data_IF_191715286174
#
_entry.id   IF_191715286174
#
_cell.length_a   1.000
_cell.length_b   1.000
_cell.length_c   1.000
_cell.angle_alpha   90.00
_cell.angle_beta   90.00
_cell.angle_gamma   90.00
#
_symmetry.space_group_name_H-M   'P 1'
#
loop_
_entity.id
_entity.type
_entity.pdbx_description
1 polymer ?
#
# COMPACT_ATOMS: atom_id res chain seq x y z
N UNK A 1 41.16 80.17 34.68
CA UNK A 1 40.64 79.13 35.25
C UNK A 1 42.02 78.24 35.28
N UNK A 2 42.77 78.41 36.61
CA UNK A 2 43.52 77.24 37.01
C UNK A 2 43.56 76.06 36.70
N UNK A 3 44.36 75.07 36.27
CA UNK A 3 44.98 73.81 35.65
C UNK A 3 43.87 72.38 36.18
N UNK A 4 43.50 72.92 37.40
CA UNK A 4 42.80 72.12 38.43
C UNK A 4 40.87 71.90 37.92
N UNK A 5 40.51 73.18 37.80
CA UNK A 5 39.30 73.79 37.20
C UNK A 5 38.94 73.23 35.83
N UNK A 6 40.22 73.08 35.09
CA UNK A 6 40.42 73.03 33.58
C UNK A 6 40.12 71.18 33.47
N UNK A 7 40.91 70.58 34.56
CA UNK A 7 40.67 69.28 34.37
C UNK A 7 39.72 68.73 34.92
N UNK A 8 39.20 69.79 35.92
CA UNK A 8 37.77 68.62 36.58
C UNK A 8 36.73 69.00 35.64
N UNK A 9 36.81 69.97 34.49
CA UNK A 9 35.50 69.99 33.17
C UNK A 9 36.15 69.17 32.75
N UNK A 10 37.70 68.77 32.18
CA UNK A 10 37.53 67.22 31.26
C UNK A 10 37.21 66.11 31.78
N UNK A 11 37.49 66.25 33.20
CA UNK A 11 36.87 64.36 34.19
C UNK A 11 35.44 64.13 33.68
N UNK A 12 34.47 65.82 33.98
CA UNK A 12 33.10 65.92 34.05
C UNK A 12 32.73 65.54 32.60
N UNK A 13 33.73 65.87 30.92
CA UNK A 13 33.04 65.73 30.18
C UNK A 13 33.09 64.31 29.40
N UNK A 14 34.66 63.65 30.32
CA UNK A 14 34.99 62.13 29.70
C UNK A 14 33.55 61.66 30.57
N UNK A 15 33.61 61.60 31.84
CA UNK A 15 32.46 61.07 32.46
C UNK A 15 30.67 61.18 31.62
N UNK A 16 30.62 62.21 31.55
CA UNK A 16 29.50 62.44 30.37
C UNK A 16 28.99 61.48 29.15
N UNK A 17 30.40 61.54 28.16
CA UNK A 17 30.72 61.11 27.11
C UNK A 17 30.57 58.93 27.66
N UNK A 18 30.96 58.85 28.36
CA UNK A 18 30.72 56.93 29.01
C UNK A 18 29.42 56.41 29.18
N UNK A 19 28.94 58.02 29.90
CA UNK A 19 27.90 57.15 30.35
C UNK A 19 26.30 57.17 28.84
N UNK A 20 26.83 58.59 28.65
CA UNK A 20 26.00 58.55 26.69
C UNK A 20 26.59 57.21 25.91
N UNK A 21 27.55 56.61 25.62
CA UNK A 21 27.73 55.57 25.40
C UNK A 21 27.50 53.97 25.49
N UNK A 22 27.27 54.59 27.41
CA UNK A 22 26.67 52.86 27.68
C UNK A 22 25.15 52.81 27.56
N UNK A 23 24.36 54.15 27.16
CA UNK A 23 23.55 54.29 27.19
C UNK A 23 22.86 53.59 25.45
N UNK A 24 23.81 54.53 24.21
CA UNK A 24 23.97 54.05 22.91
C UNK A 24 23.89 52.51 23.10
N UNK A 25 24.97 51.39 23.82
CA UNK A 25 24.98 49.88 23.91
C UNK A 25 23.95 49.48 24.41
N UNK A 26 23.19 50.06 25.32
CA UNK A 26 21.69 49.26 25.81
C UNK A 26 20.92 49.47 24.97
N UNK A 27 20.93 50.40 23.81
CA UNK A 27 19.60 50.61 22.55
C UNK A 27 20.11 49.83 21.53
N UNK A 28 21.37 49.26 21.65
CA UNK A 28 21.74 48.75 20.24
C UNK A 28 21.01 47.48 20.20
N UNK A 29 20.54 46.63 19.60
CA UNK A 29 19.78 45.69 19.10
C UNK A 29 20.71 44.55 19.35
N UNK A 30 20.81 43.51 20.12
CA UNK A 30 21.91 42.66 20.75
C UNK A 30 21.42 41.24 19.67
N UNK A 31 22.24 40.92 18.65
CA UNK A 31 22.51 39.92 18.05
C UNK A 31 21.79 38.70 18.51
N UNK A 32 20.36 39.09 18.26
CA UNK A 32 19.60 37.73 19.05
C UNK A 32 20.18 36.31 17.96
N UNK A 33 20.50 35.57 19.03
CA UNK A 33 21.03 34.33 18.22
C UNK A 33 20.03 33.62 17.42
N UNK A 34 20.75 33.03 16.62
CA UNK A 34 20.29 32.60 14.83
C UNK A 34 19.33 31.50 16.00
N UNK A 35 18.08 31.68 15.95
CA UNK A 35 17.18 30.33 16.62
C UNK A 35 17.89 28.59 15.71
N UNK A 36 18.07 28.22 16.44
CA UNK A 36 18.39 26.78 15.31
C UNK A 36 17.98 26.29 14.98
N UNK A 37 18.02 26.27 13.73
CA UNK A 37 17.12 25.28 12.59
C UNK A 37 16.76 24.30 12.84
N UNK A 38 15.21 24.44 13.35
CA UNK A 38 14.97 22.85 13.77
C UNK A 38 14.98 21.95 12.54
N UNK A 39 15.47 20.31 12.96
CA UNK A 39 15.59 19.41 12.28
C UNK A 39 14.02 19.67 11.42
N UNK A 40 13.68 19.10 9.94
CA UNK A 40 12.94 19.03 9.07
C UNK A 40 13.44 17.98 7.75
N UNK A 41 12.50 16.80 8.26
CA UNK A 41 12.29 16.14 7.11
C UNK A 41 11.80 16.62 6.06
N UNK A 42 11.00 17.37 5.77
CA UNK A 42 10.11 18.26 4.60
C UNK A 42 10.45 19.01 4.69
N UNK A 43 10.46 20.27 3.27
CA UNK A 43 10.64 21.25 3.08
C UNK A 43 9.93 22.49 3.60
N UNK A 44 8.72 22.14 3.66
CA UNK A 44 8.07 23.02 4.31
C UNK A 44 7.86 23.08 6.32
N UNK A 45 8.33 22.00 6.57
CA UNK A 45 8.19 21.87 7.98
C UNK A 45 6.88 21.43 8.48
N UNK A 46 6.93 21.62 9.84
CA UNK A 46 5.67 21.16 10.61
C UNK A 46 4.94 22.30 11.26
N UNK A 47 5.32 23.00 11.30
CA UNK A 47 5.31 24.34 12.22
C UNK A 47 3.85 25.11 11.61
N UNK A 48 3.35 26.22 12.50
CA UNK A 48 1.75 26.94 11.54
C UNK A 48 1.90 28.27 11.30
N UNK A 49 3.14 28.60 10.99
CA UNK A 49 3.81 29.60 10.25
C UNK A 49 3.21 29.93 8.97
N UNK A 50 2.59 30.39 8.77
CA UNK A 50 1.74 30.78 7.15
C UNK A 50 3.18 31.32 6.22
N UNK A 51 3.06 30.13 4.89
CA UNK A 51 4.03 30.63 4.27
C UNK A 51 3.93 31.97 3.41
N UNK A 52 5.06 32.68 3.51
CA UNK A 52 4.79 33.95 2.52
C UNK A 52 5.13 33.61 0.74
N UNK A 53 3.97 33.37 0.08
CA UNK A 53 3.72 33.38 -1.44
C UNK A 53 3.73 34.98 -1.92
N UNK A 54 4.30 35.90 -1.28
CA UNK A 54 4.71 36.57 -1.75
C UNK A 54 6.30 37.06 -2.27
N UNK A 55 7.23 36.02 -1.66
CA UNK A 55 8.77 35.67 -1.94
C UNK A 55 8.59 34.90 -2.65
N UNK A 56 9.67 34.88 -3.51
CA UNK A 56 10.37 33.87 -4.72
C UNK A 56 10.38 32.56 -4.24
N UNK A 57 10.91 32.22 -2.78
CA UNK A 57 10.71 30.95 -2.48
C UNK A 57 9.30 30.36 -2.03
N UNK A 58 8.68 31.24 -1.62
CA UNK A 58 6.61 30.52 -1.25
C UNK A 58 6.17 30.50 -2.56
N UNK A 59 6.69 31.32 -3.98
CA UNK A 59 5.82 31.20 -5.06
C UNK A 59 6.28 30.10 -5.39
N UNK A 60 7.74 29.20 -5.41
CA UNK A 60 8.63 28.04 -6.10
C UNK A 60 7.38 27.13 -4.93
N UNK A 61 7.44 27.17 -3.93
CA UNK A 61 6.56 26.63 -3.12
C UNK A 61 5.21 26.24 -3.97
N UNK A 62 4.73 27.39 -3.57
CA UNK A 62 2.93 27.06 -4.14
C UNK A 62 3.04 26.30 -5.66
N UNK A 63 4.06 26.38 -6.66
CA UNK A 63 4.07 26.10 -7.89
C UNK A 63 4.51 24.63 -7.24
N UNK A 64 5.10 24.15 -6.96
CA UNK A 64 5.47 22.63 -6.97
C UNK A 64 4.60 22.19 -6.04
N UNK A 65 3.82 22.33 -5.22
CA UNK A 65 3.30 22.02 -3.83
C UNK A 65 1.69 21.75 -4.87
N UNK A 66 1.31 22.91 -6.01
CA UNK A 66 0.31 22.50 -6.26
C UNK A 66 -0.12 21.87 -7.89
N UNK A 67 1.28 21.44 -8.63
CA UNK A 67 1.60 21.19 -9.20
C UNK A 67 0.75 19.42 -9.70
N UNK A 68 0.13 19.69 -10.92
CA UNK A 68 -0.83 18.62 -11.05
C UNK A 68 0.02 16.98 -11.26
N UNK A 69 -0.63 15.97 -11.08
CA UNK A 69 -0.49 14.81 -11.08
C UNK A 69 -0.43 14.33 -12.90
N UNK A 70 0.81 13.33 -12.96
CA UNK A 70 1.64 13.33 -14.82
C UNK A 70 -0.01 13.03 -15.19
N UNK A 71 -0.61 11.78 -14.59
CA UNK A 71 -1.66 11.51 -15.29
C UNK A 71 -3.12 11.90 -14.61
N UNK A 72 -4.24 12.37 -15.43
CA UNK A 72 -5.23 12.90 -14.32
C UNK A 72 -6.14 11.78 -14.03
N UNK A 73 -6.55 11.80 -12.81
CA UNK A 73 -8.02 11.10 -12.13
C UNK A 73 -8.61 10.78 -13.07
N UNK A 74 -9.41 9.86 -13.60
CA UNK A 74 -10.64 9.78 -14.25
C UNK A 74 -11.97 9.69 -13.86
N UNK A 75 -11.56 8.99 -12.56
CA UNK A 75 -12.44 9.01 -11.20
C UNK A 75 -12.92 7.24 -11.14
N UNK A 76 -12.64 7.06 -11.65
CA UNK A 76 -12.79 5.29 -11.41
C UNK A 76 -12.03 4.91 -9.82
N UNK A 77 -12.97 4.41 -9.23
CA UNK A 77 -13.15 4.05 -7.67
C UNK A 77 -12.12 3.12 -7.55
N UNK A 78 -11.76 1.64 -8.75
CA UNK A 78 -10.45 0.79 -8.67
C UNK A 78 -8.96 1.59 -8.63
N UNK A 79 -8.80 2.90 -8.51
CA UNK A 79 -7.78 3.49 -8.95
C UNK A 79 -7.88 5.36 -8.12
N UNK A 80 -8.94 5.09 -6.80
CA UNK A 80 -8.99 6.19 -5.61
C UNK A 80 -7.82 5.69 -5.22
N UNK A 81 -7.91 5.05 -4.03
CA UNK A 81 -6.97 4.40 -3.24
C UNK A 81 -5.22 5.19 -4.03
N UNK A 82 -4.90 4.86 -5.12
CA UNK A 82 -3.96 5.20 -5.39
C UNK A 82 -3.62 6.82 -6.10
N UNK A 83 -4.83 7.61 -6.33
CA UNK A 83 -4.97 8.59 -6.01
C UNK A 83 -5.68 9.65 -4.43
N UNK A 84 -6.05 8.99 -3.74
CA UNK A 84 -6.00 9.47 -2.27
C UNK A 84 -4.45 9.15 -1.38
N UNK A 85 -3.52 8.14 -1.71
CA UNK A 85 -2.01 7.82 -1.81
C UNK A 85 -1.42 9.17 -2.00
N UNK A 86 -1.56 9.36 -3.34
CA UNK A 86 -0.54 10.57 -3.91
C UNK A 86 -0.87 11.83 -3.18
N UNK A 87 -2.04 12.56 -2.94
CA UNK A 87 -2.86 13.59 -2.25
C UNK A 87 -1.66 13.24 -0.96
N UNK A 88 -2.07 12.32 -0.48
CA UNK A 88 -1.44 11.94 0.95
C UNK A 88 0.07 12.09 1.15
N UNK A 89 0.62 11.81 -0.26
CA UNK A 89 1.94 11.88 -0.05
C UNK A 89 2.54 13.43 -0.38
N UNK A 90 1.81 14.06 -1.28
CA UNK A 90 1.69 15.86 -1.81
C UNK A 90 1.85 16.32 -0.18
N UNK A 91 0.94 16.01 0.75
CA UNK A 91 0.46 16.89 1.76
C UNK A 91 1.68 16.62 3.21
N UNK A 92 1.75 15.35 3.02
CA UNK A 92 3.29 14.96 3.76
C UNK A 92 4.61 16.06 3.33
N UNK A 93 5.04 16.14 2.17
CA UNK A 93 5.44 16.88 1.42
C UNK A 93 5.89 18.47 1.86
N UNK A 94 4.79 18.88 1.61
CA UNK A 94 4.43 20.44 2.39
C UNK A 94 3.42 20.52 3.24
N UNK A 95 3.79 19.88 4.11
CA UNK A 95 3.40 19.71 5.67
C UNK A 95 1.45 20.44 5.49
N UNK A 96 0.77 19.73 4.61
CA UNK A 96 -0.60 19.51 4.97
C UNK A 96 -1.42 18.54 5.32
N UNK A 97 -0.54 17.26 6.29
CA UNK A 97 -1.58 16.92 7.05
C UNK A 97 -2.32 17.30 7.77
N UNK A 98 -2.18 18.30 8.69
CA UNK A 98 -3.29 18.53 9.35
C UNK A 98 -4.59 18.99 9.22
N UNK A 99 -4.52 19.46 7.74
CA UNK A 99 -5.65 19.32 7.40
C UNK A 99 -6.40 18.70 6.77
N UNK A 100 -5.90 17.66 6.60
CA UNK A 100 -6.19 15.93 5.97
C UNK A 100 -7.20 15.25 7.40
N UNK A 101 -6.71 15.89 8.93
CA UNK A 101 -7.06 15.01 10.00
C UNK A 101 -8.36 15.38 10.41
N UNK A 102 -9.62 15.16 10.70
CA UNK A 102 -11.16 15.60 10.17
C UNK A 102 -11.47 14.83 11.88
N UNK A 103 -12.02 15.06 12.63
CA UNK A 103 -12.39 14.71 13.96
C UNK A 103 -13.73 13.58 13.38
N UNK A 104 -14.06 12.77 13.39
CA UNK A 104 -15.34 11.72 13.27
C UNK A 104 -16.19 12.31 14.57
N UNK A 105 -17.50 11.65 14.45
CA UNK A 105 -18.85 12.12 15.58
C UNK A 105 -18.17 11.74 17.17
N UNK A 106 -17.06 10.79 17.14
CA UNK A 106 -16.88 10.76 18.71
C UNK A 106 -15.48 11.33 18.73
N UNK A 107 -15.37 12.55 18.16
CA UNK A 107 -13.74 13.64 17.84
C UNK A 107 -12.44 12.66 17.99
N UNK A 108 -12.50 11.51 17.24
CA UNK A 108 -11.14 10.48 17.03
C UNK A 108 -11.00 11.02 15.72
N UNK A 109 -9.85 11.69 15.33
CA UNK A 109 -9.21 12.22 14.30
C UNK A 109 -8.99 11.10 12.92
N UNK A 110 -9.98 11.42 12.15
CA UNK A 110 -9.68 10.44 11.05
C UNK A 110 -8.47 10.96 9.57
N UNK A 111 -7.83 10.36 8.96
CA UNK A 111 -7.20 11.03 7.80
C UNK A 111 -8.24 10.93 6.89
N UNK A 112 -8.73 11.57 6.03
CA UNK A 112 -9.47 12.09 5.03
C UNK A 112 -9.07 11.04 3.69
N UNK A 113 -7.83 10.84 3.46
CA UNK A 113 -7.30 9.98 2.58
C UNK A 113 -7.33 8.80 2.74
N UNK A 114 -7.74 8.56 3.77
CA UNK A 114 -8.05 6.52 4.34
C UNK A 114 -9.05 6.48 4.60
N UNK A 115 -9.65 6.90 6.11
CA UNK A 115 -10.84 6.98 6.47
C UNK A 115 -12.01 7.86 6.14
N UNK A 116 -12.13 7.70 4.87
CA UNK A 116 -13.36 8.73 4.42
C UNK A 116 -14.80 8.74 4.48
N UNK A 117 -15.06 7.15 5.10
CA UNK A 117 -16.01 6.51 5.00
C UNK A 117 -16.92 6.91 6.51
N UNK A 118 -16.01 7.10 7.22
CA UNK A 118 -16.15 7.49 8.61
C UNK A 118 -16.79 9.44 9.05
N UNK A 119 -16.69 9.71 7.70
CA UNK A 119 -16.52 11.58 7.62
C UNK A 119 -17.94 11.82 7.16
N UNK A 120 -18.70 12.84 7.63
CA UNK A 120 -19.71 13.62 7.38
C UNK A 120 -19.23 14.53 6.31
N UNK A 121 -20.28 14.92 5.22
CA UNK A 121 -20.03 16.32 4.46
C UNK A 121 -20.27 17.55 6.06
N UNK A 122 -20.62 17.83 7.08
CA UNK A 122 -21.17 18.62 8.13
C UNK A 122 -19.37 18.69 8.64
N UNK A 123 -19.24 17.03 9.75
CA UNK A 123 -18.06 17.14 10.00
C UNK A 123 -16.88 17.86 9.02
N UNK A 124 -16.24 17.60 8.00
CA UNK A 124 -15.68 18.00 6.75
C UNK A 124 -15.96 19.83 7.11
N UNK A 125 -16.67 20.18 6.24
CA UNK A 125 -17.22 21.69 6.63
C UNK A 125 -16.66 22.07 8.41
N UNK A 126 -17.23 21.69 9.49
CA UNK A 126 -17.30 22.16 10.40
C UNK A 126 -15.86 22.54 10.67
N UNK A 127 -15.09 21.22 10.32
CA UNK A 127 -12.98 21.10 10.28
C UNK A 127 -12.85 22.11 9.52
N UNK A 128 -12.96 22.60 8.46
CA UNK A 128 -12.87 23.66 7.31
C UNK A 128 -12.97 25.35 8.24
N UNK A 129 -13.75 25.28 8.71
CA UNK A 129 -14.28 26.80 9.59
C UNK A 129 -13.24 26.89 10.74
N UNK A 130 -12.61 26.32 11.05
CA UNK A 130 -11.51 26.08 12.08
C UNK A 130 -10.44 26.80 11.51
N UNK A 131 -9.95 26.80 10.06
CA UNK A 131 -8.24 27.56 9.92
C UNK A 131 -8.85 28.47 8.80
N UNK A 132 -10.24 27.92 8.22
CA UNK A 132 -11.33 29.51 7.15
C UNK A 132 -10.90 31.01 7.57
N UNK A 133 -10.78 30.72 8.93
CA UNK A 133 -11.15 31.82 10.11
C UNK A 133 -10.25 32.59 10.60
N UNK A 134 -9.14 31.79 10.36
CA UNK A 134 -7.78 32.12 10.84
C UNK A 134 -6.87 32.62 9.54
N UNK A 135 -6.95 32.28 8.75
CA UNK A 135 -6.12 32.64 7.39
C UNK A 135 -4.97 32.23 7.16
N UNK A 136 -4.52 31.32 8.13
CA UNK A 136 -2.91 30.75 8.59
C UNK A 136 -2.57 29.99 7.46
N UNK A 137 -1.88 28.84 7.94
CA UNK A 137 -1.42 27.99 6.94
C UNK A 137 -1.97 27.02 6.53
N UNK A 138 -2.88 26.99 7.32
CA UNK A 138 -3.86 25.45 7.12
C UNK A 138 -4.94 25.79 6.19
N UNK A 139 -5.28 27.50 6.35
CA UNK A 139 -5.94 28.06 5.09
C UNK A 139 -5.08 27.88 3.77
N UNK A 140 -4.01 27.91 3.47
CA UNK A 140 -3.32 28.19 2.11
C UNK A 140 -2.96 27.05 2.19
N UNK A 141 -2.91 25.81 2.64
CA UNK A 141 -2.94 24.07 2.65
C UNK A 141 -3.81 23.88 1.90
N UNK A 142 -5.03 24.07 2.51
CA UNK A 142 -6.50 24.23 2.02
C UNK A 142 -6.91 24.14 0.60
N UNK A 143 -5.97 25.68 0.04
CA UNK A 143 -6.39 26.41 -1.23
C UNK A 143 -5.28 25.44 -1.98
N UNK A 144 -4.24 25.56 -1.53
CA UNK A 144 -2.99 24.51 -2.47
C UNK A 144 -3.47 22.97 -2.97
N UNK A 145 -4.24 22.39 -1.76
CA UNK A 145 -5.06 20.94 -2.23
C UNK A 145 -6.34 21.65 -3.09
N UNK A 146 -7.03 22.45 -2.84
CA UNK A 146 -8.23 22.68 -4.31
C UNK A 146 -7.47 22.80 -5.78
N UNK A 147 -6.39 23.78 -5.65
CA UNK A 147 -5.68 24.01 -6.95
C UNK A 147 -5.10 22.10 -7.92
N UNK A 148 -4.58 21.64 -6.63
CA UNK A 148 -4.07 20.59 -6.83
C UNK A 148 -5.07 19.45 -7.49
N UNK A 149 -6.53 19.24 -6.80
CA UNK A 149 -7.26 18.58 -7.14
C UNK A 149 -7.79 18.83 -8.28
N UNK A 150 -8.48 20.13 -8.71
CA UNK A 150 -8.86 20.26 -10.05
C UNK A 150 -7.86 20.19 -11.29
N UNK A 151 -6.43 20.53 -11.09
CA UNK A 151 -5.51 19.96 -12.30
C UNK A 151 -4.95 18.79 -12.52
N UNK A 152 -5.19 18.06 -10.98
CA UNK A 152 -4.84 16.37 -11.10
C UNK A 152 -6.41 15.42 -11.65
N UNK A 153 -7.51 16.40 -11.83
CA UNK A 153 -8.62 15.16 -12.87
C UNK A 153 -9.37 16.09 -14.09
N UNK A 154 -10.05 14.69 -15.09
CA UNK A 154 -10.21 15.07 -15.96
C UNK A 154 -10.88 16.09 -16.06
N UNK A 155 -11.27 16.86 -16.94
CA UNK A 155 -12.59 18.14 -17.45
C UNK A 155 -13.89 17.41 -17.06
N UNK A 156 -13.98 16.67 -17.40
CA UNK A 156 -15.37 15.55 -17.08
C UNK A 156 -15.84 15.22 -15.38
N UNK A 157 -14.83 15.11 -15.43
CA UNK A 157 -14.28 15.10 -13.59
C UNK A 157 -14.49 16.25 -12.73
N UNK A 158 -14.27 17.11 -13.04
CA UNK A 158 -14.63 18.41 -12.98
C UNK A 158 -15.12 19.02 -12.79
N UNK A 159 -16.18 18.83 -13.85
CA UNK A 159 -17.38 19.39 -14.54
C UNK A 159 -19.14 18.28 -13.39
N UNK A 160 -18.88 17.63 -13.14
CA UNK A 160 -19.15 17.04 -11.74
C UNK A 160 -19.38 17.34 -10.52
N UNK A 161 -17.90 17.67 -10.12
CA UNK A 161 -17.48 18.12 -9.21
C UNK A 161 -18.06 19.66 -8.75
N UNK A 162 -17.92 20.26 -9.88
CA UNK A 162 -18.45 21.50 -10.03
C UNK A 162 -19.69 21.83 -9.12
N UNK A 163 -20.09 20.97 -10.18
CA UNK A 163 -21.81 21.37 -10.20
C UNK A 163 -22.17 21.09 -8.95
N UNK A 164 -21.55 20.43 -7.57
CA UNK A 164 -21.80 20.28 -6.19
C UNK A 164 -20.83 21.24 -5.28
N UNK A 165 -20.87 22.01 -6.61
CA UNK A 165 -20.19 23.49 -5.33
C UNK A 165 -20.31 24.01 -3.75
N UNK A 166 -21.81 23.99 -3.81
CA UNK A 166 -22.11 24.36 -2.45
C UNK A 166 -21.82 23.33 -1.25
N UNK A 167 -21.54 21.93 -1.56
CA UNK A 167 -20.43 21.30 -0.49
C UNK A 167 -19.40 21.44 0.27
N UNK A 168 -18.42 22.27 -0.74
CA UNK A 168 -17.43 22.64 -0.56
C UNK A 168 -17.14 24.14 -0.69
N UNK A 169 -17.93 24.63 -0.42
CA UNK A 169 -17.96 26.49 -0.24
C UNK A 169 -18.72 26.90 1.36
N UNK A 170 -17.41 26.87 2.29
CA UNK A 170 -18.07 26.91 3.55
C UNK A 170 -17.99 28.49 4.11
N UNK A 171 -19.23 28.94 4.95
CA UNK A 171 -19.02 30.11 5.62
C UNK A 171 -18.14 30.02 6.54
N UNK A 172 -16.97 31.44 6.44
CA UNK A 172 -15.96 31.39 7.28
C UNK A 172 -16.26 32.79 7.68
N UNK A 173 -17.61 33.29 7.98
CA UNK A 173 -17.90 33.91 9.11
C UNK A 173 -17.47 33.93 10.13
N UNK A 174 -17.58 35.14 11.26
CA UNK A 174 -16.98 35.07 12.50
C UNK A 174 -18.37 34.57 13.51
N UNK A 175 -18.28 33.83 14.20
CA UNK A 175 -19.16 33.35 14.87
C UNK A 175 -19.53 34.53 15.95
N UNK A 176 -20.81 34.97 15.93
CA UNK A 176 -21.28 35.69 17.06
C UNK A 176 -21.88 35.21 18.00
N UNK A 177 -22.04 36.21 19.30
CA UNK A 177 -22.68 35.67 20.15
C UNK A 177 -23.72 35.26 20.14
N UNK A 178 -24.74 34.58 21.04
CA UNK A 178 -26.54 34.59 20.99
C UNK A 178 -26.88 35.78 21.05
N UNK A 179 -27.70 36.52 20.19
CA UNK A 179 -28.68 37.67 20.44
C UNK A 179 -27.96 38.91 19.75
N UNK A 180 -27.00 38.39 18.78
CA UNK A 180 -26.24 39.73 17.87
C UNK A 180 -27.02 38.91 16.11
N UNK A 181 -27.17 40.21 15.42
CA UNK A 181 -27.49 39.54 13.84
C UNK A 181 -25.87 39.03 13.80
N UNK A 182 -26.33 37.88 12.86
CA UNK A 182 -25.48 37.95 11.95
C UNK A 182 -24.76 38.00 11.10
N UNK A 183 -23.44 38.08 11.22
CA UNK A 183 -22.66 38.79 9.94
C UNK A 183 -22.81 38.10 8.60
N UNK A 184 -22.74 39.06 7.34
CA UNK A 184 -22.96 38.41 6.47
C UNK A 184 -22.26 37.27 5.89
N UNK A 185 -22.81 36.43 5.39
CA UNK A 185 -21.81 35.19 4.69
C UNK A 185 -20.59 35.42 4.26
N UNK A 186 -19.48 34.87 4.57
CA UNK A 186 -17.61 34.89 4.03
C UNK A 186 -17.79 33.75 3.46
N UNK A 187 -18.90 33.01 2.23
CA UNK A 187 -18.08 32.03 1.77
C UNK A 187 -17.00 31.75 0.44
N UNK A 188 -16.20 30.57 1.63
CA UNK A 188 -14.54 30.53 0.92
C UNK A 188 -14.63 29.32 0.88
N UNK A 189 -13.85 28.58 -0.88
CA UNK A 189 -13.59 27.54 -1.30
C UNK A 189 -13.01 26.90 -0.12
N UNK A 190 -12.94 25.30 -0.07
CA UNK A 190 -12.38 24.76 0.94
C UNK A 190 -11.81 23.43 -0.04
N UNK A 191 -10.34 23.30 -0.09
CA UNK A 191 -9.86 21.57 -0.61
C UNK A 191 -10.15 20.28 0.36
N UNK A 192 -10.42 20.55 1.90
CA UNK A 192 -10.72 19.17 2.38
C UNK A 192 -12.07 19.49 2.03
N UNK A 193 -13.04 20.08 1.85
CA UNK A 193 -14.10 19.69 1.45
C UNK A 193 -14.47 19.42 0.18
N UNK A 194 -13.91 19.90 -0.97
CA UNK A 194 -13.93 19.59 -2.49
C UNK A 194 -13.27 18.20 -2.16
N UNK A 195 -12.11 17.77 -1.50
CA UNK A 195 -11.75 16.14 -2.33
C UNK A 195 -12.74 15.17 -1.04
N UNK A 196 -13.25 15.72 0.14
CA UNK A 196 -14.28 14.54 0.62
C UNK A 196 -15.87 14.55 -0.64
N UNK A 197 -16.35 15.82 -1.10
CA UNK A 197 -17.37 15.44 -2.17
C UNK A 197 -16.85 14.65 -3.62
N UNK A 198 -15.58 14.70 -4.02
CA UNK A 198 -15.10 13.98 -5.47
C UNK A 198 -14.78 12.90 -4.43
N UNK A 199 -14.52 12.24 -3.54
CA UNK A 199 -14.86 10.61 -2.95
C UNK A 199 -16.24 10.27 -2.70
N UNK A 200 -16.80 10.78 -2.61
CA UNK A 200 -18.31 10.80 -2.68
C UNK A 200 -18.77 10.80 -4.11
N UNK A 201 -18.60 11.01 -4.80
CA UNK A 201 -18.91 11.28 -6.27
C UNK A 201 -18.78 9.81 -6.83
N UNK A 202 -17.32 9.81 -6.45
CA UNK A 202 -16.21 8.22 -7.21
C UNK A 202 -17.04 6.77 -6.40
N UNK A 203 -17.27 7.05 -4.87
CA UNK A 203 -17.59 5.74 -3.98
C UNK A 203 -19.12 5.75 -4.18
N UNK A 204 -20.19 6.08 -4.75
CA UNK A 204 -21.56 6.10 -4.30
C UNK A 204 -21.97 4.62 -4.85
N UNK A 205 -20.94 3.66 -5.82
CA UNK A 205 -21.58 2.66 -6.25
C UNK A 205 -21.33 1.32 -5.13
N UNK A 206 -19.91 1.48 -4.51
CA UNK A 206 -19.94 0.40 -3.14
C UNK A 206 -20.59 0.54 -2.44
N UNK A 207 -21.20 1.01 -2.16
CA UNK A 207 -22.19 0.55 -0.17
C UNK A 207 -22.06 -1.01 0.07
N UNK A 208 -21.58 -1.42 0.09
CA UNK A 208 -21.23 -2.82 0.64
C UNK A 208 -21.27 -2.93 2.17
N UNK A 209 -22.07 -3.07 2.47
CA UNK A 209 -21.83 -3.35 4.57
C UNK A 209 -21.03 -4.29 5.00
N UNK A 210 -20.34 -3.50 6.19
CA UNK A 210 -19.27 -4.35 7.00
C UNK A 210 -19.14 -5.50 6.82
N UNK A 211 -20.70 -6.25 7.05
CA UNK A 211 -20.88 -7.66 7.50
C UNK A 211 -20.52 -8.45 6.07
N UNK A 212 -20.92 -7.81 5.03
CA UNK A 212 -20.74 -8.39 3.73
C UNK A 212 -19.24 -8.28 3.56
N UNK A 213 -18.81 -7.35 3.46
CA UNK A 213 -17.26 -7.61 3.51
C UNK A 213 -16.20 -8.52 4.11
N UNK A 214 -16.95 -8.63 5.37
CA UNK A 214 -16.13 -9.39 6.47
C UNK A 214 -16.42 -10.82 6.20
N UNK A 215 -17.68 -11.36 5.42
CA UNK A 215 -18.55 -12.19 4.88
C UNK A 215 -17.17 -13.07 3.79
N UNK A 216 -17.17 -11.95 2.57
CA UNK A 216 -16.22 -12.55 1.50
C UNK A 216 -15.04 -12.58 2.34
N UNK A 217 -14.15 -11.65 3.00
CA UNK A 217 -12.94 -12.02 3.60
C UNK A 217 -12.52 -13.13 4.25
N UNK A 218 -14.02 -13.41 4.95
CA UNK A 218 -13.91 -15.06 5.23
C UNK A 218 -13.71 -16.07 5.01
N UNK A 219 -14.34 -15.93 3.17
CA UNK A 219 -14.62 -17.16 2.62
C UNK A 219 -14.23 -16.82 1.22
N UNK A 220 -12.37 -16.55 1.03
CA UNK A 220 -11.93 -16.07 0.12
C UNK A 220 -11.81 -17.45 -0.81
N UNK A 221 -12.14 -18.60 -0.63
CA UNK A 221 -12.35 -19.73 -1.44
C UNK A 221 -13.65 -19.48 -2.71
N UNK A 222 -14.57 -19.27 -2.25
CA UNK A 222 -15.75 -18.88 -2.95
C UNK A 222 -15.36 -16.93 -3.59
N UNK A 223 -14.47 -16.41 -3.77
CA UNK A 223 -14.55 -15.38 -4.37
C UNK A 223 -13.09 -15.63 -4.83
N UNK A 224 -12.53 -16.52 -5.31
CA UNK A 224 -11.48 -17.44 -6.16
C UNK A 224 -11.93 -18.13 -7.55
N UNK A 225 -13.55 -18.53 -6.86
CA UNK A 225 -14.49 -18.97 -8.05
C UNK A 225 -15.00 -18.10 -8.52
N UNK A 226 -15.44 -17.00 -8.09
CA UNK A 226 -15.96 -16.16 -8.55
C UNK A 226 -15.38 -15.53 -9.59
N UNK A 227 -14.19 -15.50 -9.82
CA UNK A 227 -13.10 -14.71 -10.51
C UNK A 227 -12.51 -16.14 -11.46
N UNK A 228 -13.38 -17.04 -11.37
CA UNK A 228 -12.73 -18.10 -12.48
C UNK A 228 -11.09 -18.24 -12.22
N UNK A 229 -10.48 -18.89 -10.88
CA UNK A 229 -8.98 -19.01 -11.09
C UNK A 229 -8.51 -17.80 -10.94
N UNK A 230 -8.95 -16.28 -11.95
CA UNK A 230 -8.02 -15.55 -11.84
C UNK A 230 -7.28 -14.44 -10.83
N UNK A 231 -6.16 -15.07 -10.96
CA UNK A 231 -5.26 -14.46 -9.32
C UNK A 231 -5.21 -13.06 -9.42
N UNK A 232 -4.68 -12.54 -10.81
CA UNK A 232 -5.02 -10.87 -10.64
C UNK A 232 -6.23 -10.50 -9.90
N UNK A 233 -7.37 -10.85 -10.44
CA UNK A 233 -8.81 -10.28 -10.05
C UNK A 233 -9.20 -10.76 -8.91
N UNK A 234 -8.59 -11.83 -8.28
CA UNK A 234 -9.09 -12.32 -7.05
C UNK A 234 -8.09 -11.43 -5.76
N UNK A 235 -6.81 -11.20 -6.67
CA UNK A 235 -5.96 -9.99 -5.48
C UNK A 235 -6.51 -8.69 -5.58
N UNK A 236 -6.69 -8.26 -6.84
CA UNK A 236 -7.44 -6.75 -6.67
C UNK A 236 -9.00 -6.69 -6.19
N UNK A 237 -9.55 -8.04 -5.86
CA UNK A 237 -10.66 -7.94 -5.44
C UNK A 237 -10.30 -8.04 -3.46
N UNK A 238 -9.76 -8.44 -3.14
CA UNK A 238 -9.40 -8.91 -2.11
C UNK A 238 -8.53 -7.66 -1.54
N UNK A 239 -8.40 -6.96 -2.12
CA UNK A 239 -7.69 -5.40 -2.00
C UNK A 239 -8.70 -4.48 -1.67
N UNK A 240 -9.42 -4.55 -3.05
CA UNK A 240 -10.46 -3.25 -2.73
C UNK A 240 -11.36 -3.84 -1.45
N UNK A 241 -11.66 -5.34 -1.13
CA UNK A 241 -12.11 -5.29 0.36
C UNK A 241 -11.36 -4.93 1.68
N UNK A 242 -10.13 -5.14 1.59
CA UNK A 242 -9.29 -4.34 3.04
C UNK A 242 -9.56 -3.40 2.69
N UNK A 243 -10.01 -2.43 1.30
CA UNK A 243 -9.45 -0.85 1.31
C UNK A 243 -11.18 0.02 1.63
N UNK A 244 -12.49 -1.32 1.68
CA UNK A 244 -13.63 -1.09 1.89
C UNK A 244 -13.29 -1.15 3.91
N UNK A 245 -12.63 -1.63 4.28
CA UNK A 245 -12.80 -1.88 5.52
C UNK A 245 -11.40 -0.86 6.15
N UNK A 246 -10.73 -0.38 5.84
CA UNK A 246 -9.94 0.62 6.03
C UNK A 246 -10.59 1.53 6.43
N UNK A 247 -11.45 2.39 5.07
CA UNK A 247 -12.25 3.49 4.97
C UNK A 247 -13.52 3.77 5.71
N UNK A 248 -13.45 2.66 6.35
CA UNK A 248 -15.10 2.55 7.76
C UNK A 248 -13.86 2.57 8.82
N UNK A 249 -12.75 2.37 9.14
CA UNK A 249 -11.74 2.07 10.22
C UNK A 249 -12.44 0.76 11.02
N UNK A 250 -12.14 -0.18 10.50
CA UNK A 250 -12.53 -1.70 10.75
C UNK A 250 -11.54 -2.14 10.56
N UNK A 251 -11.31 -2.96 11.75
CA UNK A 251 -10.12 -4.05 11.59
C UNK A 251 -10.04 -5.18 10.67
N UNK A 252 -9.12 -5.52 9.98
CA UNK A 252 -8.60 -6.36 9.04
C UNK A 252 -9.01 -7.95 9.50
N UNK A 253 -10.37 -9.02 9.48
CA UNK A 253 -10.22 -10.20 10.02
C UNK A 253 -8.49 -10.95 9.64
N UNK A 254 -8.14 -11.91 10.86
CA UNK A 254 -6.46 -12.48 10.06
C UNK A 254 -6.29 -13.05 8.82
N UNK A 255 -6.25 -12.76 7.75
CA UNK A 255 -6.01 -12.70 6.06
C UNK A 255 -4.87 -14.29 6.25
N UNK A 256 -4.31 -14.65 6.73
CA UNK A 256 -3.21 -15.48 6.00
C UNK A 256 -3.61 -16.59 5.82
N UNK A 257 -4.83 -17.19 6.88
CA UNK A 257 -5.51 -18.58 6.52
C UNK A 257 -6.24 -18.51 5.26
N UNK A 258 -7.08 -17.68 5.34
CA UNK A 258 -8.24 -17.34 4.36
C UNK A 258 -7.88 -17.10 3.29
N UNK A 259 -6.00 -16.43 3.10
CA UNK A 259 -5.89 -16.38 1.86
C UNK A 259 -5.23 -17.69 1.41
N UNK A 260 -4.51 -18.83 2.04
CA UNK A 260 -3.96 -19.90 2.01
C UNK A 260 -5.45 -20.83 1.35
N UNK A 261 -6.36 -20.52 2.15
CA UNK A 261 -7.83 -21.25 1.80
C UNK A 261 -8.06 -20.86 0.17
N UNK A 262 -8.38 -19.12 -0.09
CA UNK A 262 -8.73 -18.69 -1.22
C UNK A 262 -7.38 -19.77 -2.92
N UNK A 263 -6.47 -19.26 -2.08
CA UNK A 263 -5.42 -19.15 -2.95
C UNK A 263 -5.31 -21.09 -3.27
N UNK A 264 -5.27 -22.20 -2.36
CA UNK A 264 -5.82 -23.42 -3.27
C UNK A 264 -7.10 -23.85 -4.13
N UNK A 265 -7.62 -23.04 -3.61
CA UNK A 265 -9.14 -22.90 -4.47
C UNK A 265 -8.99 -22.24 -6.37
N UNK A 266 -7.70 -22.46 -6.59
CA UNK A 266 -7.34 -22.13 -8.03
C UNK A 266 -7.46 -23.63 -8.79
N UNK A 267 -7.64 -23.73 -9.89
CA UNK A 267 -7.20 -24.53 -10.62
C UNK A 267 -6.00 -25.35 -11.13
N UNK A 268 -5.34 -24.14 -10.94
CA UNK A 268 -4.23 -23.96 -11.39
C UNK A 268 -2.91 -25.20 -10.14
N UNK A 269 -3.20 -26.26 -10.38
CA UNK A 269 -2.70 -27.21 -9.77
C UNK A 269 -1.17 -26.92 -10.02
N UNK A 270 0.00 -26.32 -9.87
CA UNK A 270 1.29 -26.47 -10.15
C UNK A 270 1.11 -24.84 -9.04
N UNK A 271 0.23 -24.16 -9.50
CA UNK A 271 -0.06 -22.88 -8.50
C UNK A 271 -0.54 -23.18 -6.65
N UNK A 272 -0.86 -24.09 -7.01
CA UNK A 272 -1.66 -25.05 -5.85
C UNK A 272 -0.50 -25.41 -4.91
N UNK A 273 0.14 -26.20 -5.67
CA UNK A 273 1.33 -27.34 -4.93
C UNK A 273 2.56 -26.22 -4.37
N UNK A 274 2.68 -24.87 -4.86
CA UNK A 274 3.57 -24.23 -4.77
C UNK A 274 2.65 -23.36 -3.53
N UNK A 275 1.77 -23.00 -3.06
CA UNK A 275 0.99 -22.14 -2.06
C UNK A 275 0.92 -23.06 -0.92
N UNK A 276 0.24 -24.51 -1.02
CA UNK A 276 0.58 -25.55 -0.37
C UNK A 276 2.02 -25.68 0.89
N UNK A 277 3.03 -25.60 -0.51
CA UNK A 277 4.52 -26.01 0.46
C UNK A 277 4.86 -24.60 1.13
N UNK A 278 3.82 -23.27 0.84
CA UNK A 278 4.51 -21.97 1.44
C UNK A 278 3.59 -22.32 2.58
N UNK A 279 2.35 -22.74 2.55
CA UNK A 279 1.44 -22.86 3.91
C UNK A 279 2.11 -23.59 4.78
N UNK A 280 2.96 -25.20 4.78
CA UNK A 280 3.55 -25.91 5.09
C UNK A 280 4.95 -25.32 5.95
N UNK A 281 5.68 -24.21 5.25
CA UNK A 281 7.13 -23.90 5.77
C UNK A 281 6.30 -22.50 6.40
N UNK A 282 5.07 -21.77 6.59
CA UNK A 282 5.05 -21.10 7.53
C UNK A 282 4.40 -22.13 9.05
N UNK A 283 4.21 -22.91 8.44
CA UNK A 283 3.26 -24.01 10.03
C UNK A 283 4.36 -24.13 10.70
N UNK A 284 5.40 -24.69 10.16
CA UNK A 284 6.46 -25.34 10.68
C UNK A 284 7.37 -24.37 11.05
N UNK A 285 7.19 -22.96 10.67
CA UNK A 285 8.28 -21.65 11.17
C UNK A 285 9.68 -21.71 10.26
N UNK A 286 9.39 -22.16 9.24
CA UNK A 286 10.55 -21.93 8.43
C UNK A 286 10.21 -20.60 7.26
N UNK A 287 9.35 -20.10 7.66
CA UNK A 287 9.34 -18.56 6.80
C UNK A 287 8.19 -17.96 7.98
N UNK A 288 8.47 -16.90 8.09
CA UNK A 288 8.04 -15.57 9.10
C UNK A 288 6.80 -15.14 8.00
N UNK A 289 6.84 -14.92 6.78
CA UNK A 289 6.25 -14.06 6.20
C UNK A 289 6.02 -14.86 4.56
N UNK A 290 5.15 -14.61 4.02
CA UNK A 290 4.96 -14.72 2.63
C UNK A 290 5.49 -13.97 1.79
N UNK A 291 6.87 -13.76 1.28
CA UNK A 291 7.40 -12.48 0.62
C UNK A 291 7.06 -12.93 -0.49
N UNK A 292 6.10 -11.40 -0.15
CA UNK A 292 5.79 -11.03 -1.92
C UNK A 292 7.02 -10.55 -3.42
N UNK A 293 6.96 -11.34 -4.06
CA UNK A 293 7.54 -10.53 -5.57
C UNK A 293 7.70 -11.79 -6.96
N UNK A 294 7.66 -11.42 -7.66
CA UNK A 294 8.05 -12.09 -8.75
C UNK A 294 9.82 -11.75 -8.99
N UNK A 295 10.75 -12.38 -8.66
CA UNK A 295 11.86 -12.02 -9.15
C UNK A 295 12.49 -11.79 -10.73
N UNK A 296 11.77 -10.45 -11.28
CA UNK A 296 12.10 -10.10 -12.27
C UNK A 296 13.39 -10.73 -12.81
N UNK A 297 13.68 -11.56 -14.00
CA UNK A 297 14.81 -11.97 -14.29
C UNK A 297 15.48 -10.52 -15.35
N UNK A 298 16.44 -9.97 -14.31
CA UNK A 298 17.44 -8.72 -14.41
C UNK A 298 18.12 -9.69 -15.56
N UNK A 299 18.42 -8.86 -16.39
CA UNK A 299 18.91 -9.71 -17.85
C UNK A 299 20.36 -9.75 -17.04
N UNK A 300 21.28 -10.92 -16.97
CA UNK A 300 22.48 -10.62 -16.96
C UNK A 300 23.45 -10.02 -17.82
N UNK A 301 24.19 -8.99 -17.56
CA UNK A 301 25.01 -8.63 -17.78
C UNK A 301 26.22 -8.69 -16.99
N UNK A 302 27.04 -9.12 -18.04
CA UNK A 302 28.35 -9.69 -17.11
C UNK A 302 29.57 -8.58 -16.69
N UNK A 303 29.37 -8.52 -15.78
CA UNK A 303 30.98 -7.88 -15.07
C UNK A 303 31.02 -8.42 -13.39
N UNK A 304 31.96 -8.51 -13.06
CA UNK A 304 32.27 -8.78 -11.47
C UNK A 304 31.67 -9.66 -10.60
N UNK A 305 32.58 -10.54 -11.33
CA UNK A 305 33.39 -11.75 -10.75
C UNK A 305 33.67 -10.91 -9.00
N UNK A 306 33.76 -11.43 -7.62
CA UNK A 306 34.34 -11.60 -6.63
C UNK A 306 33.86 -10.61 -5.55
N UNK A 307 32.68 -11.22 -5.09
CA UNK A 307 32.39 -10.92 -3.11
C UNK A 307 30.90 -11.94 -2.79
N UNK A 308 31.69 -12.78 -2.65
CA UNK A 308 31.01 -13.83 -1.48
C UNK A 308 29.87 -13.13 -0.47
N UNK A 309 28.59 -13.03 -0.84
CA UNK A 309 27.63 -12.30 0.18
C UNK A 309 26.88 -13.27 0.80
N UNK A 310 26.53 -13.19 2.16
CA UNK A 310 25.95 -14.23 3.25
C UNK A 310 24.85 -14.74 2.42
N UNK A 311 24.27 -15.04 1.41
CA UNK A 311 23.19 -15.13 1.08
C UNK A 311 23.64 -17.00 0.34
N UNK A 312 24.80 -16.70 -0.31
CA UNK A 312 25.20 -18.00 -0.86
C UNK A 312 25.21 -19.22 0.63
N UNK A 313 25.63 -18.83 1.91
CA UNK A 313 25.92 -19.70 2.89
C UNK A 313 24.87 -20.61 3.42
N UNK A 314 23.75 -20.79 2.97
CA UNK A 314 22.30 -20.82 3.76
C UNK A 314 21.92 -21.70 3.44
N UNK A 315 21.90 -21.97 1.45
CA UNK A 315 21.71 -23.26 0.70
C UNK A 315 22.57 -24.45 0.56
N UNK A 316 24.22 -24.11 0.89
CA UNK A 316 25.35 -24.75 0.77
C UNK A 316 24.51 -25.68 2.31
N UNK A 317 23.70 -25.08 3.51
CA UNK A 317 24.01 -26.41 4.69
C UNK A 317 23.07 -27.33 4.08
N UNK A 318 21.95 -27.49 3.11
CA UNK A 318 21.25 -28.54 2.46
C UNK A 318 21.16 -28.99 1.22
N UNK A 319 22.60 -28.69 0.80
CA UNK A 319 22.97 -29.18 -0.70
C UNK A 319 22.79 -30.75 -0.67
N UNK A 320 23.67 -31.23 0.44
CA UNK A 320 23.56 -32.82 0.70
C UNK A 320 21.88 -33.33 0.37
N UNK A 321 20.79 -32.97 0.68
CA UNK A 321 19.19 -33.30 0.40
C UNK A 321 18.80 -33.83 -1.31
N UNK A 322 19.82 -32.81 -1.91
CA UNK A 322 19.57 -33.20 -3.39
C UNK A 322 20.36 -34.17 -4.06
N UNK A 323 21.40 -34.77 -3.04
CA UNK A 323 22.70 -35.13 -3.83
C UNK A 323 22.31 -36.90 -3.57
N UNK A 324 22.01 -37.67 -4.55
CA UNK A 324 21.59 -39.32 -4.18
C UNK A 324 22.73 -39.55 -3.88
N UNK A 325 22.55 -40.57 -2.60
CA UNK A 325 23.87 -41.45 -2.33
C UNK A 325 24.64 -42.21 -3.27
N UNK A 326 25.67 -42.47 -3.03
CA UNK A 326 26.63 -43.34 -3.92
C UNK A 326 26.46 -44.91 -3.87
N UNK A 327 26.55 -45.47 -4.96
CA UNK A 327 26.77 -47.03 -5.19
C UNK A 327 27.19 -47.72 -3.76
N UNK A 328 26.60 -48.42 -2.84
CA UNK A 328 26.92 -49.40 -1.90
C UNK A 328 27.15 -47.97 -0.68
N UNK A 329 26.11 -47.18 -0.57
CA UNK A 329 26.14 -46.20 0.71
C UNK A 329 24.85 -46.35 1.15
N UNK A 330 24.75 -45.83 2.45
CA UNK A 330 23.21 -46.32 3.36
C UNK A 330 22.39 -45.03 2.75
N UNK A 331 21.16 -45.61 2.82
CA UNK A 331 19.83 -44.90 2.28
C UNK A 331 19.14 -44.36 3.33
N UNK A 332 19.84 -44.31 4.97
CA UNK A 332 19.20 -43.50 5.51
C UNK A 332 20.27 -43.05 6.57
N UNK A 333 20.34 -41.81 6.79
CA UNK A 333 21.15 -40.70 7.95
C UNK A 333 20.54 -39.63 8.66
N UNK A 334 21.20 -39.72 9.59
CA UNK A 334 20.79 -38.65 11.16
C UNK A 334 21.66 -37.53 10.70
N UNK A 335 20.90 -36.36 10.78
CA UNK A 335 21.31 -34.70 10.58
C UNK A 335 20.62 -33.82 11.26
N UNK A 336 21.68 -33.48 12.40
CA UNK A 336 20.68 -32.21 13.00
C UNK A 336 19.93 -33.29 14.11
N UNK A 337 19.66 -34.53 14.51
CA UNK A 337 18.81 -34.86 15.31
C UNK A 337 17.98 -35.37 14.75
N UNK A 338 17.58 -35.19 13.64
CA UNK A 338 16.30 -36.05 13.17
C UNK A 338 17.22 -36.72 11.84
N UNK A 339 16.21 -38.15 11.76
CA UNK A 339 16.34 -39.33 11.09
C UNK A 339 15.64 -38.50 9.50
N UNK A 340 16.45 -39.15 8.47
CA UNK A 340 16.28 -38.91 7.16
C UNK A 340 16.54 -40.19 6.14
N UNK A 341 15.61 -40.44 5.04
CA UNK A 341 15.45 -41.45 4.73
C UNK A 341 15.80 -40.72 2.97
N UNK A 342 16.63 -41.76 1.98
CA UNK A 342 16.91 -41.36 0.60
C UNK A 342 15.57 -41.96 -0.33
N UNK A 343 14.69 -41.25 -1.29
CA UNK A 343 14.03 -41.71 -1.56
C UNK A 343 14.08 -41.13 -3.35
N UNK A 344 14.21 -42.47 -4.04
CA UNK A 344 14.19 -41.82 -5.66
C UNK A 344 12.97 -41.65 -5.95
N UNK A 345 11.95 -41.50 -5.77
CA UNK A 345 10.60 -40.59 -6.35
C UNK A 345 10.35 -39.50 -6.16
N UNK A 346 11.42 -38.60 -5.43
CA UNK A 346 11.67 -37.29 -5.43
C UNK A 346 12.63 -36.70 -6.41
N UNK A 347 12.39 -36.11 -7.40
CA UNK A 347 13.36 -35.43 -8.67
C UNK A 347 14.07 -34.14 -7.67
N UNK A 348 13.75 -33.51 -6.67
CA UNK A 348 14.15 -32.32 -6.19
C UNK A 348 15.02 -32.08 -5.26
N UNK A 349 14.48 -33.31 -4.37
CA UNK A 349 14.72 -33.37 -2.88
C UNK A 349 14.82 -35.20 -2.43
N UNK A 350 16.18 -35.31 -2.71
CA UNK A 350 16.54 -37.14 -2.64
C UNK A 350 16.05 -38.04 -1.06
N UNK A 351 16.69 -36.84 -0.22
CA UNK A 351 16.23 -37.14 1.33
C UNK A 351 15.19 -36.45 2.08
N UNK A 352 14.48 -36.77 2.58
CA UNK A 352 13.11 -36.59 3.49
C UNK A 352 13.31 -37.31 4.63
N UNK A 353 12.06 -36.69 5.72
CA UNK A 353 12.45 -37.39 7.01
C UNK A 353 12.14 -38.83 6.89
N UNK A 354 12.47 -39.59 7.86
CA UNK A 354 12.21 -41.10 7.85
C UNK A 354 10.47 -40.91 8.36
N UNK A 355 10.43 -40.35 9.57
CA UNK A 355 8.96 -40.09 9.87
C UNK A 355 8.63 -38.67 10.30
N UNK A 356 7.54 -38.51 9.09
CA UNK A 356 6.82 -36.94 9.32
C UNK A 356 6.50 -36.50 10.63
N UNK A 357 6.03 -35.27 10.80
CA UNK A 357 5.73 -34.84 12.14
C UNK A 357 4.17 -35.10 12.39
N UNK A 358 3.39 -36.10 11.57
CA UNK A 358 2.10 -36.83 11.88
C UNK A 358 2.56 -38.68 12.41
N UNK A 359 3.96 -38.63 12.51
CA UNK A 359 4.06 -40.11 13.07
C UNK A 359 4.07 -41.16 11.82
N UNK A 360 4.05 -40.26 10.52
CA UNK A 360 3.53 -41.84 9.43
C UNK A 360 5.42 -41.62 8.61
N UNK A 361 5.73 -42.74 8.84
CA UNK A 361 7.38 -43.56 8.21
C UNK A 361 6.86 -43.54 6.18
N UNK A 362 7.66 -42.68 6.47
CA UNK A 362 8.25 -42.76 4.60
C UNK A 362 7.94 -43.50 3.72
N UNK A 363 8.76 -44.55 4.14
CA UNK A 363 9.04 -46.00 3.77
C UNK A 363 7.68 -46.94 2.97
N UNK A 364 6.48 -46.32 4.23
CA UNK A 364 4.85 -47.26 3.94
C UNK A 364 4.01 -45.32 3.16
N UNK A 365 4.67 -44.62 3.79
CA UNK A 365 3.58 -43.29 3.35
C UNK A 365 4.10 -42.37 2.03
N UNK A 366 4.71 -42.58 1.04
CA UNK A 366 5.55 -41.91 0.45
C UNK A 366 3.88 -41.76 -1.04
N UNK A 367 3.84 -40.83 -1.22
CA UNK A 367 2.52 -40.59 -2.04
C UNK A 367 3.28 -40.72 -3.83
N UNK A 368 4.44 -40.20 -3.60
CA UNK A 368 4.98 -40.25 -5.35
C UNK A 368 5.60 -41.95 -5.88
N UNK A 369 5.66 -42.43 -4.33
CA UNK A 369 5.99 -43.79 -5.03
C UNK A 369 4.60 -44.79 -4.89
N UNK A 370 3.05 -43.69 -4.53
CA UNK A 370 2.21 -44.32 -5.19
C UNK A 370 1.65 -43.94 -6.18
N UNK A 371 1.87 -42.95 -6.66
CA UNK A 371 1.85 -42.41 -7.69
C UNK A 371 2.21 -43.00 -9.26
N UNK A 372 3.66 -43.29 -8.69
CA UNK A 372 4.46 -44.22 -9.52
C UNK A 372 3.78 -45.93 -9.68
N UNK A 373 3.53 -46.31 -8.64
CA UNK A 373 3.17 -47.79 -8.57
C UNK A 373 1.71 -47.80 -9.62
N UNK A 374 0.43 -46.52 -9.50
CA UNK A 374 -0.66 -46.62 -9.81
C UNK A 374 -0.62 -45.99 -11.38
N UNK A 375 0.90 -45.47 -11.81
CA UNK A 375 1.04 -45.00 -13.80
C UNK A 375 1.56 -46.33 -13.96
N UNK A 376 2.25 -47.11 -13.36
CA UNK A 376 3.01 -48.56 -14.21
C UNK A 376 1.73 -49.65 -14.14
N UNK A 377 1.01 -49.28 -12.92
CA UNK A 377 -0.59 -50.38 -13.10
C UNK A 377 -1.36 -50.65 -14.30
N UNK A 378 -1.19 -49.37 -14.79
CA UNK A 378 -2.27 -48.72 -15.70
C UNK A 378 -1.92 -49.10 -17.11
N UNK A 379 0.19 -49.38 -17.03
CA UNK A 379 0.70 -49.91 -18.11
C UNK A 379 0.79 -51.29 -18.54
N UNK A 380 0.21 -52.21 -17.71
CA UNK A 380 -0.23 -53.67 -17.34
C UNK A 380 -1.65 -53.80 -17.78
N UNK A 381 -2.46 -52.98 -18.15
CA UNK A 381 -3.95 -53.68 -18.18
C UNK A 381 -4.06 -53.07 -19.51
N UNK A 382 -3.49 -52.71 -20.35
CA UNK A 382 -3.59 -51.94 -21.59
C UNK A 382 -2.81 -52.57 -22.91
N UNK A 383 -2.45 -54.28 -22.69
CA UNK A 383 -1.42 -55.10 -23.83
C UNK A 383 -2.58 -56.36 -23.85
N UNK A 384 -3.74 -56.56 -23.67
CA UNK A 384 -4.74 -57.46 -23.65
C UNK A 384 -5.75 -56.84 -24.74
N UNK A 385 -6.21 -56.01 -25.25
CA UNK A 385 -6.94 -55.17 -26.04
C UNK A 385 -7.03 -54.60 -27.36
N UNK A 386 -6.01 -55.06 -27.68
CA UNK A 386 -5.78 -54.49 -29.08
C UNK A 386 -5.71 -55.78 -30.15
N UNK A 387 -5.83 -56.40 -30.32
CA UNK A 387 -6.07 -57.86 -31.36
C UNK A 387 -7.78 -58.16 -31.66
N UNK A 388 -9.02 -57.23 -31.68
CA UNK A 388 -10.18 -57.38 -31.95
C UNK A 388 -10.74 -56.62 -32.46
N UNK A 389 -9.77 -55.71 -33.14
CA UNK A 389 -10.65 -54.67 -33.81
C UNK A 389 -10.17 -53.75 -35.47
N UNK A 390 -9.67 -54.69 -35.82
CA UNK A 390 -9.32 -54.27 -37.69
C UNK A 390 -9.58 -55.32 -38.21
N UNK A 391 -11.29 -55.95 -38.25
CA UNK A 391 -11.29 -57.16 -39.46
C UNK A 391 -12.82 -57.07 -39.16
N UNK A 392 -13.70 -55.85 -39.71
CA UNK A 392 -15.13 -55.99 -40.38
C UNK A 392 -15.10 -54.71 -40.84
N UNK A 393 -15.34 -54.77 -41.79
CA UNK A 393 -16.13 -53.93 -43.31
C UNK A 393 -15.51 -54.23 -45.03
N UNK A 394 -16.29 -55.78 -45.12
CA UNK A 394 -16.26 -55.41 -46.44
C UNK A 394 -17.48 -54.69 -47.17
N UNK A 395 -17.30 -54.32 -48.18
CA UNK A 395 -18.27 -53.69 -48.71
C UNK A 395 -18.61 -54.82 -49.97
N UNK A 396 -20.41 -55.38 -49.54
CA UNK A 396 -21.07 -55.55 -50.62
C UNK A 396 -21.20 -54.93 -52.60
N UNK A 397 -20.83 -55.70 -53.56
CA UNK A 397 -21.39 -55.44 -54.69
C UNK A 397 -22.60 -56.03 -54.64
N UNK A 398 -23.63 -55.34 -55.15
CA UNK A 398 -24.74 -55.49 -55.55
C UNK A 398 -24.84 -54.93 -56.75
N UNK A 399 -24.31 -55.57 -58.51
CA UNK A 399 -24.90 -54.63 -59.64
C UNK A 399 -26.89 -55.26 -59.27
N UNK A 400 -27.47 -54.83 -60.37
CA UNK A 400 -27.91 -55.46 -61.31
C UNK A 400 -29.30 -54.36 -61.68
N UNK A 401 -28.91 -54.27 -62.95
CA UNK A 401 -29.94 -53.62 -64.03
C UNK A 401 -31.88 -52.88 -63.92
N UNK A 402 -31.05 -51.71 -64.52
CA UNK A 402 -32.49 -51.93 -65.82
C UNK A 402 -33.60 -51.04 -65.33
N UNK A 403 -34.49 -50.19 -65.58
CA UNK A 403 -34.33 -49.47 -67.14
C UNK A 403 -35.02 -48.43 -67.64
N UNK A 404 -35.50 -47.61 -68.37
CA UNK A 404 -36.42 -46.48 -69.12
C UNK A 404 -36.74 -45.53 -67.77
N UNK A 405 -36.47 -43.97 -68.27
CA UNK A 405 -36.94 -43.32 -69.64
C UNK A 405 -36.36 -41.84 -69.01
#
# INVERSE_FOLDING_TARGET
MDAATLQAAVQAAVAAVLQDQAVIDAIRPQPQPAAAVAFAVTPAGTGNVAWDFSSSTGLKMYIASTTPFRQAYDGKESTLRDFLRKIAQRAESYGWTPVLMVNDAEGTPRNITIQHACLTTELVQQHAVTYLRLEGRQHQASACLHKLILGSITPRLADRLTTRSSNFTVNAAAAVAPGVAAPAPVMKVDGVCMLHELIKIVSVETRASVAIISRKLNNLAQVMEDVESNIEEFNSTVEGLIDQLHSKSVDIPPMLENLFEGYTNCSDLTFVKYISRKQEAYEDGTIEQLEYGPKQQKGKTATDADKKTPKQAKDDKYAWKQVAPKAGEPKEKTVGGKEYIFCPHHHTTKWVLKVNDKGIVHSTGCTKMKEAREASGRATENVGDTTALANAIEPEEEAVEDEEL
#
